data_IF_692603736734
#
_entry.id   IF_692603736734
#
_cell.length_a   1.000
_cell.length_b   1.000
_cell.length_c   1.000
_cell.angle_alpha   90.00
_cell.angle_beta   90.00
_cell.angle_gamma   90.00
#
_symmetry.space_group_name_H-M   'P 1'
#
loop_
_entity.id
_entity.type
_entity.pdbx_description
1 polymer ?
#
# COMPACT_ATOMS: atom_id res chain seq x y z
N UNK A 1 19.48 12.23 8.79
CA UNK A 1 20.86 12.35 8.11
C UNK A 1 20.61 14.17 7.99
N UNK A 2 21.44 14.90 8.96
CA UNK A 2 21.62 16.25 8.37
C UNK A 2 22.09 16.45 7.02
N UNK A 3 21.49 17.01 6.46
CA UNK A 3 21.89 17.65 5.39
C UNK A 3 21.23 19.53 5.25
N UNK A 4 22.29 20.34 4.46
CA UNK A 4 22.05 21.27 4.09
C UNK A 4 22.32 21.91 2.84
N UNK A 5 21.68 22.58 2.15
CA UNK A 5 21.21 23.09 0.34
C UNK A 5 21.57 24.54 0.81
N UNK A 6 22.22 25.61 -0.29
CA UNK A 6 21.99 27.00 -0.23
C UNK A 6 20.96 27.23 -0.63
N UNK A 7 20.33 28.44 -0.36
CA UNK A 7 19.23 28.99 -1.06
C UNK A 7 19.87 30.35 -2.23
N UNK A 8 18.89 30.17 -3.05
CA UNK A 8 19.56 31.55 -3.46
C UNK A 8 19.17 32.72 -3.25
N UNK A 9 19.28 33.43 -3.15
CA UNK A 9 19.11 34.78 -2.23
C UNK A 9 17.84 35.54 -3.19
N UNK A 10 17.59 35.51 -4.41
CA UNK A 10 16.62 35.69 -5.38
C UNK A 10 15.61 34.66 -5.24
N UNK A 11 14.96 33.48 -4.45
CA UNK A 11 14.14 32.94 -4.34
C UNK A 11 13.40 33.11 -2.62
N UNK A 12 13.58 34.52 -2.10
CA UNK A 12 12.61 34.71 -1.16
C UNK A 12 11.50 35.07 -1.75
N UNK A 13 10.13 34.76 -0.75
CA UNK A 13 9.43 35.13 -1.07
C UNK A 13 8.68 36.62 -0.26
N UNK A 14 7.65 37.92 -0.58
CA UNK A 14 7.78 39.13 -0.31
C UNK A 14 7.65 38.85 1.13
N UNK A 15 6.77 37.79 1.94
CA UNK A 15 6.49 37.36 3.23
C UNK A 15 7.73 37.42 4.03
N UNK A 16 8.48 36.14 3.39
CA UNK A 16 9.94 35.80 4.28
C UNK A 16 10.69 36.80 4.37
N UNK A 17 11.16 37.75 2.95
CA UNK A 17 11.71 38.66 3.29
C UNK A 17 11.02 39.79 4.64
N UNK A 18 9.97 39.93 4.83
CA UNK A 18 9.16 40.69 5.39
C UNK A 18 9.35 39.88 7.02
N UNK A 19 9.00 38.95 7.17
CA UNK A 19 9.71 37.86 8.28
C UNK A 19 11.12 38.16 8.66
N UNK A 20 12.08 38.00 7.84
CA UNK A 20 13.17 38.14 8.22
C UNK A 20 13.83 39.60 8.71
N UNK A 21 12.86 40.69 8.17
CA UNK A 21 12.92 41.93 8.78
C UNK A 21 12.47 41.87 10.17
N UNK A 22 11.59 41.82 10.33
CA UNK A 22 11.03 41.77 11.63
C UNK A 22 11.84 41.04 12.54
N UNK A 23 11.93 39.51 12.55
CA UNK A 23 12.45 38.88 13.64
C UNK A 23 14.15 39.19 13.66
N UNK A 24 14.56 39.48 12.86
CA UNK A 24 15.96 40.22 13.06
C UNK A 24 17.08 38.49 13.01
N UNK A 25 16.57 37.29 12.36
CA UNK A 25 17.32 36.15 12.26
C UNK A 25 18.43 36.86 11.59
N UNK A 26 19.39 36.39 11.70
CA UNK A 26 20.78 35.90 10.88
C UNK A 26 20.42 34.65 10.19
N UNK A 27 19.61 34.64 9.12
CA UNK A 27 19.09 33.65 8.46
C UNK A 27 20.19 32.75 8.10
N UNK A 28 20.09 31.43 8.06
CA UNK A 28 21.10 30.78 7.46
C UNK A 28 20.55 30.60 6.23
N UNK A 29 21.78 31.31 5.52
CA UNK A 29 21.78 31.14 3.70
C UNK A 29 21.02 29.65 3.55
N UNK A 30 21.15 28.88 4.10
CA UNK A 30 20.89 27.23 3.89
C UNK A 30 19.15 27.07 4.22
N UNK A 31 18.75 26.08 3.16
CA UNK A 31 17.52 25.32 3.68
C UNK A 31 18.01 23.82 3.91
N UNK A 32 17.34 23.66 5.32
CA UNK A 32 17.28 21.91 5.29
C UNK A 32 16.69 21.03 4.56
N UNK A 33 17.31 20.03 4.16
CA UNK A 33 17.18 18.83 2.86
C UNK A 33 17.84 17.81 3.57
N UNK A 34 17.74 17.59 5.48
CA UNK A 34 17.95 16.48 6.02
C UNK A 34 17.04 15.30 5.60
N UNK A 35 17.41 14.03 5.52
CA UNK A 35 17.26 12.91 5.30
C UNK A 35 16.18 12.38 6.64
N UNK A 36 14.74 12.48 6.47
CA UNK A 36 13.98 11.87 7.61
C UNK A 36 13.45 10.81 7.67
N UNK A 37 13.03 10.07 8.65
CA UNK A 37 12.35 8.75 8.55
C UNK A 37 10.61 8.81 7.85
N UNK A 38 10.64 7.84 6.94
CA UNK A 38 9.33 7.73 6.30
C UNK A 38 8.34 7.37 6.55
N UNK A 39 7.51 8.34 6.27
CA UNK A 39 6.36 7.92 6.90
C UNK A 39 5.46 6.25 7.12
N UNK A 40 5.41 5.58 8.53
CA UNK A 40 5.04 4.57 8.51
C UNK A 40 6.26 3.94 9.12
N UNK A 41 7.50 3.86 8.36
CA UNK A 41 8.88 3.17 8.59
C UNK A 41 9.04 3.88 10.64
N UNK A 42 9.14 2.20 11.23
CA UNK A 42 10.71 2.74 12.60
C UNK A 42 11.04 1.23 12.41
N UNK A 43 12.19 1.61 13.84
CA UNK A 43 13.12 0.97 13.99
C UNK A 43 14.06 1.33 14.84
N UNK A 44 15.34 0.16 14.43
CA UNK A 44 16.26 0.79 15.30
C UNK A 44 17.65 0.77 14.25
N UNK A 45 18.53 2.21 14.43
CA UNK A 45 19.93 1.82 13.08
C UNK A 45 20.86 0.67 13.93
N UNK A 46 21.03 -0.42 12.74
CA UNK A 46 21.73 -1.40 13.03
C UNK A 46 23.15 -0.78 12.13
N UNK A 47 23.29 -0.09 11.32
CA UNK A 47 24.43 0.13 10.62
C UNK A 47 24.78 1.66 9.37
N UNK A 48 25.55 2.27 9.77
CA UNK A 48 25.65 3.18 8.75
C UNK A 48 26.90 3.52 8.21
N UNK A 49 26.75 3.31 7.04
CA UNK A 49 28.17 3.69 6.06
C UNK A 49 27.81 4.59 5.23
N UNK A 50 29.13 5.55 4.93
CA UNK A 50 29.51 6.61 4.52
C UNK A 50 30.39 6.53 3.50
N UNK A 51 29.95 6.73 2.34
CA UNK A 51 30.63 6.56 1.45
C UNK A 51 31.52 8.34 0.79
N UNK A 52 32.32 7.86 0.37
CA UNK A 52 33.65 9.67 -0.14
C UNK A 52 34.11 9.36 -1.10
N UNK A 53 34.52 10.11 -1.50
CA UNK A 53 35.33 10.16 -3.04
C UNK A 53 36.52 10.34 -2.38
N UNK A 54 37.11 10.92 -1.01
CA UNK A 54 38.40 10.83 -0.83
C UNK A 54 38.70 9.85 0.28
N UNK A 55 37.82 8.84 0.18
CA UNK A 55 38.11 7.06 0.30
C UNK A 55 38.81 6.19 -0.63
N UNK A 56 38.57 6.83 -1.77
CA UNK A 56 38.40 5.98 -3.15
C UNK A 56 37.17 5.43 -3.78
N UNK A 57 35.90 5.82 -3.21
CA UNK A 57 34.91 5.27 -3.29
C UNK A 57 34.29 5.67 -4.61
N UNK A 58 33.40 4.73 -5.61
CA UNK A 58 32.93 5.43 -6.60
C UNK A 58 31.70 5.90 -6.77
N UNK A 59 31.19 7.44 -6.89
CA UNK A 59 30.14 7.67 -6.80
C UNK A 59 29.71 9.07 -7.94
N UNK A 60 28.75 9.22 -8.44
CA UNK A 60 27.85 9.47 -9.34
C UNK A 60 28.56 10.66 -9.81
N UNK A 61 28.60 11.48 -10.48
CA UNK A 61 28.74 12.97 -11.16
C UNK A 61 28.27 13.80 -10.67
N UNK A 62 29.03 14.63 -9.54
CA UNK A 62 28.31 15.77 -8.45
C UNK A 62 28.22 15.45 -7.42
N UNK A 63 28.00 13.90 -7.06
CA UNK A 63 28.05 13.68 -5.65
C UNK A 63 29.32 13.78 -4.83
N UNK A 64 29.17 14.43 -3.83
CA UNK A 64 30.44 14.61 -2.62
C UNK A 64 30.25 13.47 -1.47
N UNK A 65 29.30 13.45 -1.35
CA UNK A 65 29.34 12.12 -0.32
C UNK A 65 27.96 11.52 -0.37
N UNK A 66 27.67 9.98 -0.28
CA UNK A 66 26.52 9.17 -0.24
C UNK A 66 26.51 8.60 1.44
N UNK A 67 25.81 8.58 2.09
CA UNK A 67 24.95 7.93 3.22
C UNK A 67 23.88 6.88 3.62
N UNK A 68 24.28 5.70 3.13
CA UNK A 68 23.56 4.60 3.44
C UNK A 68 22.92 4.35 5.48
N UNK A 69 21.50 4.18 6.01
CA UNK A 69 21.61 4.13 7.05
C UNK A 69 20.68 2.95 7.08
N UNK A 70 21.21 1.73 7.84
CA UNK A 70 20.02 0.38 7.95
C UNK A 70 19.81 0.77 9.05
N UNK A 71 18.14 0.51 8.93
CA UNK A 71 17.23 0.52 9.86
C UNK A 71 16.21 -0.86 9.99
N UNK A 72 16.43 -1.85 11.20
CA UNK A 72 15.77 -2.81 11.47
C UNK A 72 14.79 -2.80 12.18
N UNK A 73 13.83 -4.00 12.11
CA UNK A 73 12.21 -3.53 12.39
C UNK A 73 12.24 -5.26 12.60
N UNK A 74 11.86 -5.47 14.06
CA UNK A 74 11.15 -6.59 14.40
C UNK A 74 9.34 -6.87 13.80
N UNK A 75 8.78 -7.42 13.24
CA UNK A 75 7.44 -7.30 13.12
C UNK A 75 6.82 -8.16 13.38
N UNK A 76 6.07 -8.19 14.38
CA UNK A 76 4.74 -9.13 14.99
C UNK A 76 3.98 -9.72 13.96
N UNK A 77 3.17 -10.55 14.06
CA UNK A 77 1.55 -10.67 13.50
C UNK A 77 0.90 -9.98 14.11
N UNK A 78 0.42 -9.37 12.77
CA UNK A 78 -0.97 -8.07 13.67
C UNK A 78 -2.22 -8.60 12.68
N UNK A 79 -3.62 -7.91 13.17
CA UNK A 79 -4.91 -8.05 12.53
C UNK A 79 -4.39 -6.95 11.03
N UNK A 80 -4.90 -7.79 10.22
CA UNK A 80 -4.67 -7.15 8.92
C UNK A 80 -3.25 -8.15 8.18
N UNK A 81 -2.36 -8.88 9.23
CA UNK A 81 -1.55 -9.93 8.19
C UNK A 81 -2.06 -10.84 7.33
N UNK A 82 -1.55 -10.61 5.80
CA UNK A 82 -1.88 -12.08 5.26
C UNK A 82 -1.01 -13.33 5.37
N UNK A 83 -1.67 -14.52 6.02
CA UNK A 83 -1.35 -15.68 6.21
C UNK A 83 -1.79 -16.94 5.22
N UNK A 84 -1.07 -18.04 4.72
CA UNK A 84 -1.46 -18.82 4.10
C UNK A 84 -0.79 -20.19 4.21
N UNK A 85 -1.94 -21.22 3.75
CA UNK A 85 -1.62 -22.61 3.96
C UNK A 85 -0.98 -22.93 2.66
N UNK A 86 -0.46 -24.30 2.89
CA UNK A 86 0.59 -24.81 1.36
C UNK A 86 -0.33 -24.93 0.22
N UNK A 87 -2.04 -25.05 0.67
CA UNK A 87 -2.95 -25.59 -0.41
C UNK A 87 -3.60 -24.38 -1.01
N UNK A 88 -2.97 -22.79 -0.92
CA UNK A 88 -3.79 -22.32 -1.29
C UNK A 88 -5.05 -21.37 -0.47
N UNK A 89 -4.99 -21.71 0.75
CA UNK A 89 -5.84 -21.46 1.64
C UNK A 89 -5.26 -20.05 2.30
N UNK A 90 -5.71 -19.17 1.41
CA UNK A 90 -5.25 -17.48 1.75
C UNK A 90 -6.42 -16.82 2.69
N UNK A 91 -5.71 -16.37 3.66
CA UNK A 91 -6.30 -15.40 4.35
C UNK A 91 -5.93 -13.93 5.17
N UNK A 92 -6.67 -13.37 5.54
CA UNK A 92 -6.11 -12.22 6.98
C UNK A 92 -6.96 -12.50 7.82
N UNK A 93 -5.84 -12.17 8.84
CA UNK A 93 -5.91 -12.34 10.34
C UNK A 93 -6.99 -11.20 10.72
N UNK A 94 -8.41 -11.45 11.17
CA UNK A 94 -9.24 -11.09 11.45
C UNK A 94 -9.15 -10.92 12.91
N UNK A 95 -9.10 -11.48 13.40
CA UNK A 95 -8.49 -11.26 15.20
C UNK A 95 -7.69 -11.82 15.88
N UNK A 96 -6.94 -11.50 17.23
CA UNK A 96 -6.36 -12.17 18.21
C UNK A 96 -7.02 -12.15 19.29
N UNK A 97 -7.09 -13.44 19.69
CA UNK A 97 -7.91 -13.51 21.04
C UNK A 97 -6.95 -14.00 22.13
N UNK A 98 -7.68 -13.36 23.15
CA UNK A 98 -6.71 -14.47 24.03
C UNK A 98 -6.66 -15.77 24.26
N UNK A 99 -5.48 -16.32 25.28
CA UNK A 99 -5.57 -17.50 25.00
C UNK A 99 -6.86 -18.62 25.92
N UNK A 100 -7.32 -17.86 26.81
CA UNK A 100 -8.50 -18.11 27.40
C UNK A 100 -10.01 -18.00 26.99
N UNK A 101 -9.73 -17.15 25.92
CA UNK A 101 -11.37 -17.63 25.10
C UNK A 101 -11.27 -18.35 24.04
N UNK A 102 -9.81 -19.00 23.55
CA UNK A 102 -9.97 -19.74 22.40
C UNK A 102 -10.31 -20.84 22.74
N UNK A 103 -11.49 -21.63 21.78
CA UNK A 103 -11.67 -22.99 21.64
C UNK A 103 -10.57 -24.32 21.95
N UNK A 104 -11.00 -24.97 23.08
CA UNK A 104 -10.08 -26.01 23.57
C UNK A 104 -10.24 -27.18 23.80
N UNK A 105 -9.19 -28.23 23.92
CA UNK A 105 -9.47 -29.48 23.50
C UNK A 105 -9.80 -30.35 24.56
N UNK A 106 -9.98 -31.47 25.31
CA UNK A 106 -9.94 -32.30 26.56
C UNK A 106 -9.34 -31.96 27.51
N UNK A 107 -8.02 -32.31 27.01
CA UNK A 107 -6.88 -32.21 27.98
C UNK A 107 -6.72 -30.46 28.46
N UNK A 108 -7.32 -29.09 27.84
CA UNK A 108 -6.95 -27.99 28.27
C UNK A 108 -6.18 -27.07 27.31
N UNK A 109 -5.25 -27.64 26.29
CA UNK A 109 -4.47 -27.55 25.10
C UNK A 109 -5.75 -26.27 24.83
N UNK A 110 -5.52 -24.99 24.33
CA UNK A 110 -6.26 -24.28 23.52
C UNK A 110 -5.74 -24.23 21.57
N UNK A 111 -6.48 -24.09 21.00
CA UNK A 111 -6.37 -23.89 19.70
C UNK A 111 -5.99 -22.73 19.10
N UNK A 112 -4.57 -22.93 18.52
CA UNK A 112 -3.48 -21.88 17.88
C UNK A 112 -4.24 -21.07 16.55
N UNK A 113 -5.61 -21.69 16.04
CA UNK A 113 -5.81 -20.93 14.32
C UNK A 113 -7.33 -21.62 14.34
N UNK A 114 -8.25 -20.74 14.53
CA UNK A 114 -9.04 -21.57 13.70
C UNK A 114 -9.68 -20.70 12.13
N UNK A 115 -9.65 -22.24 11.27
CA UNK A 115 -10.09 -21.74 9.85
C UNK A 115 -11.75 -22.10 9.39
N UNK A 116 -12.35 -21.13 8.45
CA UNK A 116 -13.57 -21.48 8.14
C UNK A 116 -13.31 -22.96 6.83
N UNK A 117 -14.14 -23.98 7.73
CA UNK A 117 -14.58 -25.00 6.73
C UNK A 117 -15.19 -24.22 5.33
N UNK A 118 -16.24 -23.09 5.27
CA UNK A 118 -16.31 -23.42 3.80
C UNK A 118 -15.76 -23.22 3.09
N UNK A 119 -14.75 -22.42 3.15
CA UNK A 119 -13.43 -22.42 2.05
C UNK A 119 -13.03 -23.75 1.50
N UNK A 120 -13.08 -24.76 2.38
CA UNK A 120 -12.89 -26.39 1.31
C UNK A 120 -13.41 -26.66 -0.11
N UNK A 121 -15.30 -27.20 0.24
CA UNK A 121 -15.75 -27.15 -0.61
C UNK A 121 -15.62 -26.75 -1.64
N UNK A 122 -15.47 -25.32 -2.14
CA UNK A 122 -15.85 -24.72 -3.11
C UNK A 122 -14.73 -24.40 -3.73
N UNK A 123 -13.49 -24.87 -3.03
CA UNK A 123 -11.93 -24.51 -3.88
C UNK A 123 -11.62 -26.37 -3.89
N UNK A 124 -11.95 -27.21 -3.52
CA UNK A 124 -11.70 -28.45 -3.65
C UNK A 124 -9.94 -28.04 -3.77
N UNK A 125 -9.64 -27.79 -2.80
CA UNK A 125 -8.40 -28.38 -1.88
C UNK A 125 -8.45 -29.25 -0.42
N UNK A 126 -8.88 -30.13 -0.84
CA UNK A 126 -9.13 -31.54 -0.09
C UNK A 126 -8.00 -31.15 0.94
N UNK A 127 -6.52 -31.46 0.26
CA UNK A 127 -5.21 -31.73 0.49
C UNK A 127 -5.23 -31.22 2.27
N UNK A 128 -5.43 -30.12 2.84
CA UNK A 128 -5.47 -29.18 3.54
C UNK A 128 -5.95 -29.47 4.92
N UNK A 129 -7.46 -30.65 4.46
CA UNK A 129 -7.58 -31.42 5.96
C UNK A 129 -7.17 -33.11 5.56
N UNK A 130 -6.60 -33.49 4.59
CA UNK A 130 -5.54 -34.96 4.61
C UNK A 130 -4.17 -33.89 5.55
N UNK A 131 -3.89 -32.99 5.60
CA UNK A 131 -2.65 -32.26 6.22
C UNK A 131 -3.28 -32.39 7.67
N UNK A 132 -4.05 -31.45 8.00
CA UNK A 132 -4.39 -31.48 9.17
C UNK A 132 -4.36 -33.11 10.10
N UNK A 133 -5.19 -33.90 9.60
CA UNK A 133 -5.32 -35.57 9.82
C UNK A 133 -4.29 -35.92 10.48
N UNK A 134 -2.77 -36.11 9.07
CA UNK A 134 -1.89 -36.73 8.92
C UNK A 134 -0.95 -36.36 10.43
N UNK A 135 -1.00 -34.53 10.24
CA UNK A 135 -0.59 -33.82 11.20
C UNK A 135 -0.83 -34.27 12.57
N UNK A 136 -2.11 -34.15 13.03
CA UNK A 136 -2.78 -34.40 14.03
C UNK A 136 -2.08 -35.91 14.60
N UNK A 137 -2.05 -37.14 13.62
CA UNK A 137 -1.33 -38.44 13.93
C UNK A 137 -0.06 -38.57 14.05
N UNK A 138 0.57 -37.59 13.41
CA UNK A 138 2.19 -37.52 13.73
C UNK A 138 2.53 -36.39 14.71
N UNK A 139 1.89 -36.07 15.09
CA UNK A 139 1.97 -34.84 16.62
C UNK A 139 1.96 -35.80 18.07
N UNK A 140 1.04 -36.52 18.36
CA UNK A 140 0.45 -37.55 18.70
C UNK A 140 1.19 -38.44 19.15
N UNK A 141 2.23 -39.34 17.92
CA UNK A 141 3.00 -40.18 18.10
C UNK A 141 4.95 -39.59 18.36
N UNK A 142 4.43 -38.20 17.96
CA UNK A 142 6.26 -37.24 18.26
C UNK A 142 7.10 -37.70 16.86
N UNK A 143 6.43 -37.93 15.85
CA UNK A 143 7.14 -37.89 14.64
C UNK A 143 6.76 -36.96 13.29
N UNK A 144 7.69 -36.85 12.70
CA UNK A 144 7.75 -36.45 11.31
C UNK A 144 7.13 -37.20 10.37
N UNK A 145 6.49 -36.61 9.32
CA UNK A 145 6.17 -37.55 7.77
C UNK A 145 6.79 -36.76 7.21
N UNK A 146 6.83 -37.14 5.83
CA UNK A 146 7.15 -36.75 5.05
C UNK A 146 6.40 -37.97 3.45
N UNK A 147 5.42 -36.88 2.86
CA UNK A 147 4.53 -37.57 2.15
C UNK A 147 4.89 -36.97 0.62
N UNK A 148 5.38 -37.82 -0.20
CA UNK A 148 5.92 -37.71 -2.11
C UNK A 148 4.44 -36.85 -2.78
N UNK A 149 4.64 -36.30 -3.53
CA UNK A 149 3.69 -35.34 -4.29
C UNK A 149 2.77 -36.69 -4.70
N UNK A 150 2.97 -37.32 -5.58
CA UNK A 150 2.06 -38.70 -6.45
C UNK A 150 2.34 -40.04 -5.78
N UNK A 151 3.13 -40.04 -4.90
CA UNK A 151 2.99 -41.14 -3.78
C UNK A 151 3.19 -41.15 -2.27
N UNK A 152 2.51 -40.47 -1.96
CA UNK A 152 1.70 -39.77 -0.77
C UNK A 152 1.19 -41.13 0.21
N UNK A 153 0.99 -40.62 1.32
CA UNK A 153 -0.03 -41.30 2.50
C UNK A 153 -1.29 -41.18 1.90
N UNK A 154 -1.57 -42.36 1.68
CA UNK A 154 -3.30 -42.89 1.94
C UNK A 154 -4.16 -42.73 2.69
N UNK A 155 -5.30 -42.29 2.29
CA UNK A 155 -6.43 -42.37 3.52
C UNK A 155 -6.37 -43.61 4.46
N UNK A 156 -5.85 -44.68 3.98
CA UNK A 156 -5.83 -45.68 4.98
C UNK A 156 -4.91 -45.59 5.63
N UNK A 157 -3.79 -45.35 5.72
CA UNK A 157 -2.70 -45.09 5.92
C UNK A 157 -2.83 -44.08 7.20
N UNK A 158 -3.27 -42.55 6.92
CA UNK A 158 -3.66 -41.84 7.47
C UNK A 158 -4.98 -42.17 8.82
N UNK A 159 -5.49 -42.84 8.26
CA UNK A 159 -6.71 -43.70 9.42
C UNK A 159 -5.75 -44.49 10.17
N UNK A 160 -5.10 -45.54 9.72
CA UNK A 160 -4.20 -46.73 11.04
C UNK A 160 -3.53 -45.73 11.61
N UNK A 161 -2.61 -44.56 11.25
CA UNK A 161 -1.93 -43.67 12.02
C UNK A 161 -2.57 -43.07 12.99
N UNK A 162 -4.01 -42.37 13.00
CA UNK A 162 -4.97 -42.20 13.79
C UNK A 162 -5.21 -43.19 14.86
N UNK A 163 -5.40 -44.36 14.50
CA UNK A 163 -5.50 -45.74 15.65
C UNK A 163 -4.45 -45.79 16.65
N UNK A 164 -3.23 -45.54 15.61
CA UNK A 164 -2.05 -45.77 16.80
C UNK A 164 -1.83 -44.91 17.58
N UNK A 165 -2.04 -43.61 17.48
CA UNK A 165 -1.62 -42.48 18.03
C UNK A 165 -3.68 -42.67 19.30
N UNK A 166 -4.50 -43.38 19.17
CA UNK A 166 -5.09 -43.36 20.05
C UNK A 166 -6.03 -42.08 20.03
N UNK A 167 -6.47 -41.22 18.46
CA UNK A 167 -7.39 -40.33 17.94
C UNK A 167 -8.72 -41.06 17.41
N UNK A 168 -9.22 -40.25 17.51
CA UNK A 168 -10.83 -40.53 16.68
C UNK A 168 -10.10 -40.67 15.22
N UNK A 169 -10.68 -41.95 14.28
CA UNK A 169 -10.60 -41.96 12.80
C UNK A 169 -10.93 -41.42 11.99
N UNK A 170 -12.05 -39.98 12.32
CA UNK A 170 -12.48 -39.10 11.48
C UNK A 170 -11.81 -37.88 11.43
N UNK A 171 -10.34 -38.05 12.44
CA UNK A 171 -9.44 -37.06 12.54
C UNK A 171 -10.36 -35.86 13.08
N UNK A 172 -11.99 -36.32 14.24
CA UNK A 172 -12.53 -35.26 14.47
C UNK A 172 -12.36 -35.37 16.43
N UNK A 173 -12.07 -33.91 17.04
CA UNK A 173 -12.29 -34.08 18.50
C UNK A 173 -13.32 -32.96 19.10
N UNK A 174 -13.82 -33.66 20.22
CA UNK A 174 -14.58 -32.74 21.25
C UNK A 174 -13.96 -31.36 21.53
N UNK A 175 -14.76 -29.86 21.31
CA UNK A 175 -13.68 -28.83 21.60
C UNK A 175 -14.84 -28.69 22.41
N UNK A 176 -14.35 -27.21 23.91
CA UNK A 176 -14.78 -26.81 24.80
C UNK A 176 -15.11 -24.87 23.97
N UNK A 177 -15.86 -24.31 24.49
CA UNK A 177 -15.98 -22.68 24.08
C UNK A 177 -14.91 -22.30 25.21
N UNK A 178 -13.94 -21.63 24.92
CA UNK A 178 -13.01 -20.88 25.99
C UNK A 178 -14.03 -19.99 26.87
N UNK A 179 -14.84 -19.38 26.25
CA UNK A 179 -15.40 -18.52 27.17
C UNK A 179 -17.09 -18.81 28.21
N UNK A 180 -17.71 -19.57 27.69
CA UNK A 180 -18.62 -20.69 28.45
C UNK A 180 -18.33 -21.76 29.28
N UNK A 181 -17.58 -22.52 28.70
CA UNK A 181 -16.72 -23.72 29.42
C UNK A 181 -17.59 -25.14 28.50
N UNK A 182 -18.63 -24.86 27.83
CA UNK A 182 -19.56 -25.31 27.51
C UNK A 182 -19.19 -26.47 25.85
N UNK A 183 -18.95 -28.05 25.61
CA UNK A 183 -19.00 -28.37 24.65
C UNK A 183 -19.58 -27.85 23.55
N UNK A 184 -18.97 -27.60 22.28
CA UNK A 184 -19.18 -27.58 20.78
C UNK A 184 -20.33 -29.06 20.75
N UNK A 185 -21.59 -28.80 20.16
CA UNK A 185 -22.76 -29.73 19.46
C UNK A 185 -22.09 -30.61 19.02
N UNK A 186 -21.35 -30.51 17.80
CA UNK A 186 -20.59 -31.17 17.31
C UNK A 186 -18.92 -31.59 17.10
N UNK A 187 -18.54 -32.54 17.04
CA UNK A 187 -17.42 -33.14 16.89
C UNK A 187 -16.61 -32.13 15.53
N UNK A 188 -15.48 -31.43 16.10
CA UNK A 188 -14.28 -30.61 14.98
C UNK A 188 -13.29 -31.28 14.37
N UNK A 189 -12.88 -30.94 13.59
CA UNK A 189 -11.63 -31.75 12.76
C UNK A 189 -10.74 -30.34 13.46
N UNK A 190 -9.74 -31.55 13.92
CA UNK A 190 -8.61 -30.60 15.27
C UNK A 190 -7.28 -31.34 14.44
N UNK A 191 -6.33 -30.54 14.05
CA UNK A 191 -5.09 -31.23 14.28
C UNK A 191 -3.76 -29.95 13.83
N UNK A 192 -2.67 -30.23 13.02
CA UNK A 192 -1.41 -29.55 12.76
C UNK A 192 -1.47 -29.35 11.37
N UNK A 193 -1.36 -27.89 10.86
CA UNK A 193 -0.76 -27.49 9.52
C UNK A 193 0.06 -26.48 9.70
N UNK A 194 1.15 -26.69 8.86
CA UNK A 194 1.84 -25.87 8.21
C UNK A 194 1.21 -24.51 7.22
N UNK A 195 1.24 -23.83 8.11
CA UNK A 195 0.95 -21.68 7.91
C UNK A 195 2.05 -20.99 7.87
N UNK A 196 2.32 -20.27 6.89
CA UNK A 196 2.93 -19.64 6.42
C UNK A 196 2.59 -18.08 6.37
N UNK A 197 3.29 -17.00 6.84
CA UNK A 197 3.23 -15.37 7.07
C UNK A 197 3.65 -14.74 5.85
N UNK A 198 2.71 -13.92 5.20
CA UNK A 198 3.27 -13.50 3.55
C UNK A 198 3.45 -12.42 3.65
N UNK A 199 4.48 -12.00 2.75
CA UNK A 199 5.31 -10.63 2.79
C UNK A 199 4.31 -9.74 1.84
N UNK A 200 2.99 -9.57 2.36
CA UNK A 200 1.53 -9.27 2.64
C UNK A 200 1.10 -8.13 3.97
N UNK A 201 2.14 -7.40 4.80
CA UNK A 201 1.84 -6.96 6.19
C UNK A 201 0.89 -5.92 5.77
N UNK A 202 -0.16 -5.34 6.79
CA UNK A 202 -1.00 -4.54 6.60
C UNK A 202 -0.16 -3.05 7.40
N UNK A 203 1.21 -3.05 8.00
CA UNK A 203 1.72 -1.72 7.70
C UNK A 203 2.43 -1.48 6.01
N UNK A 204 2.44 -2.26 5.78
CA UNK A 204 3.21 -1.53 4.13
C UNK A 204 1.92 -1.44 3.56
N UNK A 205 0.90 -1.51 3.82
CA UNK A 205 -0.66 -1.39 3.43
C UNK A 205 -1.15 0.05 3.14
N UNK A 206 -1.13 0.23 4.68
CA UNK A 206 -2.14 1.56 4.75
C UNK A 206 -1.40 2.50 4.51
N UNK A 207 -2.03 3.61 3.93
CA UNK A 207 -2.01 4.85 3.72
C UNK A 207 -3.01 5.65 3.42
N UNK A 208 -2.77 6.96 4.07
CA UNK A 208 -3.61 7.97 4.26
C UNK A 208 -3.01 9.64 3.64
N UNK A 209 -3.47 10.47 3.19
CA UNK A 209 -3.18 11.36 2.94
C UNK A 209 -4.15 12.80 3.01
N UNK A 210 -3.73 13.97 3.50
CA UNK A 210 -4.54 14.91 3.85
C UNK A 210 -4.13 15.51 2.94
N UNK A 211 -3.22 16.30 2.47
CA UNK A 211 -2.34 17.00 1.66
C UNK A 211 -0.53 16.65 1.14
N UNK A 212 -0.47 17.17 -0.01
CA UNK A 212 1.14 16.64 -0.23
C UNK A 212 1.34 17.02 -1.80
N UNK A 213 2.37 16.13 -2.45
CA UNK A 213 2.86 16.96 -3.39
C UNK A 213 1.72 16.46 -4.90
N UNK A 214 2.17 17.71 -6.12
CA UNK A 214 0.92 17.34 -7.51
C UNK A 214 2.11 17.52 -8.20
N UNK A 215 1.38 16.55 -9.18
CA UNK A 215 2.08 16.99 -10.65
C UNK A 215 2.26 18.56 -11.36
N UNK A 216 3.46 18.94 -11.88
CA UNK A 216 4.24 19.64 -12.31
C UNK A 216 2.79 20.09 -13.27
N UNK A 217 2.23 19.34 -14.23
CA UNK A 217 1.74 19.50 -15.43
C UNK A 217 0.35 19.35 -15.19
N UNK A 218 -0.42 18.69 -14.90
CA UNK A 218 -1.78 18.53 -14.59
C UNK A 218 -2.16 18.71 -13.14
N UNK A 219 -1.73 18.97 -12.30
CA UNK A 219 -1.28 19.61 -10.51
C UNK A 219 -2.54 18.35 -9.92
N UNK A 220 -2.48 17.52 -10.61
CA UNK A 220 -3.30 16.26 -9.84
C UNK A 220 -2.51 15.77 -8.09
N UNK A 221 -2.67 15.41 -7.76
CA UNK A 221 -2.81 14.23 -6.44
C UNK A 221 -1.27 13.30 -6.97
N UNK A 222 -0.12 13.30 -6.54
CA UNK A 222 1.32 12.34 -7.51
C UNK A 222 0.58 10.75 -6.95
N UNK A 223 0.74 9.95 -7.45
CA UNK A 223 0.33 8.35 -7.49
C UNK A 223 1.35 7.70 -5.86
N UNK A 224 0.82 6.71 -5.90
CA UNK A 224 2.09 5.78 -4.83
C UNK A 224 2.23 5.93 -3.96
N UNK A 225 1.99 5.22 -2.72
CA UNK A 225 2.51 5.46 -1.10
C UNK A 225 3.61 6.07 -1.12
N UNK A 226 5.23 5.74 -1.59
CA UNK A 226 6.21 6.35 -1.37
C UNK A 226 6.28 7.98 -1.79
N UNK A 227 5.38 8.27 -2.83
CA UNK A 227 5.29 10.16 -3.29
C UNK A 227 4.35 10.74 -2.24
N UNK A 228 3.58 10.24 -1.28
CA UNK A 228 2.45 10.39 -0.71
C UNK A 228 0.74 10.61 -1.50
N UNK A 229 1.07 10.09 -2.31
CA UNK A 229 0.08 10.16 -3.40
C UNK A 229 -1.49 9.81 -2.81
N UNK A 230 -2.10 10.40 -3.90
CA UNK A 230 -3.60 10.29 -3.87
C UNK A 230 -3.73 9.21 -4.11
N UNK A 231 -5.56 8.90 -3.59
CA UNK A 231 -6.04 7.37 -4.22
C UNK A 231 -6.76 7.95 -5.69
N UNK A 232 -6.61 7.35 -6.50
CA UNK A 232 -7.14 7.23 -7.46
C UNK A 232 -8.63 7.52 -7.73
N UNK A 233 -9.11 8.34 -8.08
CA UNK A 233 -10.94 8.48 -8.15
C UNK A 233 -11.01 8.13 -9.61
N UNK A 234 -11.37 6.82 -10.09
CA UNK A 234 -11.52 6.29 -11.34
C UNK A 234 -12.90 6.97 -11.99
N UNK A 235 -12.90 6.70 -13.51
CA UNK A 235 -14.64 6.90 -14.25
C UNK A 235 -15.56 5.82 -13.74
N UNK A 236 -15.29 4.29 -13.10
CA UNK A 236 -16.06 3.72 -12.57
C UNK A 236 -17.00 4.20 -10.77
N UNK A 237 -16.20 4.37 -9.80
CA UNK A 237 -16.31 5.94 -8.86
C UNK A 237 -17.62 7.11 -9.48
N UNK A 238 -17.05 7.56 -10.17
CA UNK A 238 -17.49 8.53 -10.50
C UNK A 238 -19.15 8.36 -10.79
N UNK A 239 -18.92 7.36 -12.16
CA UNK A 239 -20.47 6.83 -12.29
C UNK A 239 -21.76 6.29 -11.29
N UNK A 240 -20.79 5.54 -10.09
CA UNK A 240 -21.29 5.09 -9.00
C UNK A 240 -21.72 6.58 -8.12
N UNK A 241 -20.66 8.21 -8.21
CA UNK A 241 -21.52 8.60 -7.12
C UNK A 241 -22.61 10.03 -8.09
N UNK A 242 -23.05 9.78 -9.47
CA UNK A 242 -23.82 10.12 -10.88
C UNK A 242 -25.31 9.21 -10.46
N UNK A 243 -24.71 7.73 -10.27
CA UNK A 243 -25.84 7.14 -10.02
C UNK A 243 -26.86 7.47 -8.47
N UNK A 244 -25.75 7.84 -7.76
CA UNK A 244 -26.83 8.19 -6.43
C UNK A 244 -27.12 9.64 -6.22
N UNK A 245 -26.73 10.85 -7.55
CA UNK A 245 -27.22 11.99 -7.22
C UNK A 245 -26.57 12.43 -6.87
N UNK A 246 -25.20 12.31 -6.15
CA UNK A 246 -24.35 13.30 -5.64
C UNK A 246 -23.33 14.08 -5.76
N UNK A 247 -24.21 15.04 -6.55
CA UNK A 247 -23.63 15.97 -7.41
C UNK A 247 -22.49 17.13 -6.94
N UNK A 248 -22.87 17.59 -5.45
CA UNK A 248 -21.79 17.88 -4.16
C UNK A 248 -20.44 17.66 -4.10
N UNK A 249 -20.68 16.38 -4.08
CA UNK A 249 -19.47 15.21 -3.98
C UNK A 249 -18.55 14.93 -4.96
N UNK A 250 -19.25 15.04 -5.45
CA UNK A 250 -18.61 14.80 -7.14
C UNK A 250 -17.52 15.92 -7.99
N UNK A 251 -18.86 16.93 -7.81
CA UNK A 251 -17.86 18.29 -7.54
C UNK A 251 -16.52 18.58 -7.25
N UNK A 252 -17.19 18.35 -5.67
CA UNK A 252 -15.47 18.30 -4.75
C UNK A 252 -14.39 17.58 -5.12
N UNK A 253 -14.86 15.80 -5.80
CA UNK A 253 -13.43 15.38 -5.20
C UNK A 253 -13.26 15.51 -7.23
N UNK A 254 -13.76 16.33 -8.03
CA UNK A 254 -13.18 16.67 -9.25
C UNK A 254 -12.29 17.95 -9.23
N UNK A 255 -12.67 18.69 -8.04
CA UNK A 255 -12.54 20.14 -7.86
C UNK A 255 -11.13 20.14 -6.77
N UNK A 256 -12.02 20.66 -5.86
CA UNK A 256 -10.90 21.63 -4.72
C UNK A 256 -10.03 20.32 -4.14
N UNK A 257 -10.27 19.03 -3.93
CA UNK A 257 -9.74 17.78 -3.77
C UNK A 257 -8.92 17.26 -5.04
N UNK A 258 -8.63 17.82 -6.06
CA UNK A 258 -7.76 17.57 -7.08
C UNK A 258 -6.64 18.50 -7.63
N UNK A 259 -6.97 18.97 -8.65
CA UNK A 259 -6.82 20.30 -9.25
C UNK A 259 -6.92 21.25 -9.76
N UNK A 260 -8.17 21.70 -8.62
CA UNK A 260 -8.30 23.46 -8.38
C UNK A 260 -7.50 23.94 -7.62
N UNK A 261 -6.09 24.68 -8.22
CA UNK A 261 -5.15 25.18 -7.21
C UNK A 261 -5.10 26.42 -6.56
N UNK A 262 -6.25 27.25 -6.72
CA UNK A 262 -6.55 28.47 -6.01
C UNK A 262 -7.53 27.70 -4.84
N UNK A 263 -8.44 26.84 -5.44
CA UNK A 263 -9.58 25.82 -4.61
C UNK A 263 -9.34 25.63 -3.30
N UNK A 264 -8.04 24.78 -3.41
CA UNK A 264 -7.85 23.75 -2.58
C UNK A 264 -7.20 24.36 -1.52
N UNK A 265 -6.62 25.57 -1.66
CA UNK A 265 -5.64 26.15 -0.80
C UNK A 265 -6.50 26.77 0.44
N UNK A 266 -7.50 27.73 -0.39
CA UNK A 266 -8.84 28.38 0.18
C UNK A 266 -9.49 27.26 1.00
N UNK A 267 -9.89 26.28 0.81
CA UNK A 267 -10.33 25.11 1.18
C UNK A 267 -9.53 24.73 2.62
N UNK A 268 -8.56 24.51 2.36
CA UNK A 268 -7.68 24.13 3.53
C UNK A 268 -7.62 25.02 4.69
N UNK A 269 -7.48 26.52 4.04
CA UNK A 269 -7.49 27.58 4.83
C UNK A 269 -8.64 27.91 5.37
N UNK A 270 -9.93 27.68 4.58
CA UNK A 270 -11.38 27.59 5.32
C UNK A 270 -11.91 26.78 6.14
N UNK A 271 -11.13 25.39 6.50
CA UNK A 271 -11.05 24.07 7.10
C UNK A 271 -10.51 24.41 8.46
N UNK A 272 -9.29 24.80 8.20
CA UNK A 272 -8.62 25.70 9.46
C UNK A 272 -9.28 26.98 10.74
N UNK A 273 -9.84 27.75 9.57
CA UNK A 273 -10.53 29.04 10.10
C UNK A 273 -12.23 28.25 10.55
N UNK A 274 -12.62 27.52 10.30
CA UNK A 274 -13.82 26.50 10.65
C UNK A 274 -14.92 27.49 10.04
N UNK A 275 -14.87 27.92 8.99
CA UNK A 275 -15.74 28.16 7.74
C UNK A 275 -15.69 27.66 7.11
N UNK A 276 -17.41 27.60 6.24
CA UNK A 276 -17.83 26.86 5.25
C UNK A 276 -16.39 27.06 3.50
N UNK A 277 -16.58 25.89 3.03
CA UNK A 277 -15.53 25.80 1.94
C UNK A 277 -16.35 26.65 0.76
N UNK A 278 -15.52 27.40 -0.20
CA UNK A 278 -16.09 28.57 -1.00
C UNK A 278 -16.45 27.47 -2.21
N UNK A 279 -16.89 27.97 -3.23
CA UNK A 279 -17.38 27.73 -4.14
C UNK A 279 -16.24 27.11 -5.10
N UNK A 280 -16.26 25.83 -6.04
CA UNK A 280 -15.00 25.61 -6.50
C UNK A 280 -14.58 26.36 -7.62
N UNK A 281 -13.75 26.03 -8.32
CA UNK A 281 -13.03 27.02 -9.61
C UNK A 281 -13.06 25.93 -10.62
N UNK A 282 -12.69 26.22 -11.80
CA UNK A 282 -11.69 25.81 -13.13
C UNK A 282 -10.51 24.54 -13.30
N UNK A 283 -11.59 23.57 -13.12
CA UNK A 283 -9.73 22.78 -12.63
C UNK A 283 -8.87 22.85 -13.72
N UNK A 284 -8.09 22.65 -13.45
CA UNK A 284 -6.48 22.93 -14.17
C UNK A 284 -6.28 21.87 -15.39
N UNK A 285 -6.67 20.75 -15.13
CA UNK A 285 -6.72 19.59 -16.19
C UNK A 285 -7.07 20.12 -17.15
N UNK A 286 -8.67 20.94 -17.52
CA UNK A 286 -9.37 21.75 -18.13
C UNK A 286 -8.62 22.39 -19.12
N UNK A 287 -8.28 23.34 -18.39
CA UNK A 287 -7.26 24.65 -18.79
C UNK A 287 -5.88 24.06 -19.57
N UNK A 288 -5.00 23.22 -18.90
CA UNK A 288 -4.48 22.10 -19.87
C UNK A 288 -4.80 21.78 -20.99
N UNK A 289 -6.37 20.94 -20.99
CA UNK A 289 -7.10 20.64 -22.04
C UNK A 289 -6.83 21.40 -23.26
N UNK A 290 -7.69 22.37 -23.17
CA UNK A 290 -7.97 24.02 -24.16
C UNK A 290 -6.34 24.50 -24.52
N UNK A 291 -5.66 24.02 -23.77
CA UNK A 291 -4.27 24.80 -24.66
C UNK A 291 -3.60 23.94 -25.38
N UNK A 292 -3.17 22.49 -25.12
CA UNK A 292 -2.90 21.26 -25.95
C UNK A 292 -3.92 21.47 -27.12
N UNK A 293 -4.94 21.39 -27.11
CA UNK A 293 -6.41 21.42 -27.60
C UNK A 293 -6.09 22.92 -29.36
N UNK A 294 -5.61 23.80 -28.84
CA UNK A 294 -5.23 25.20 -29.33
C UNK A 294 -3.50 24.56 -29.95
N UNK A 295 -2.91 24.12 -29.49
CA UNK A 295 -1.51 23.81 -30.15
C UNK A 295 -1.83 22.96 -31.15
N UNK A 296 -3.17 22.16 -31.86
CA UNK A 296 -3.05 21.64 -32.33
C UNK A 296 -3.45 22.74 -33.85
N UNK A 297 -3.96 23.74 -33.48
CA UNK A 297 -4.54 24.45 -33.90
C UNK A 297 -6.58 24.80 -34.08
N UNK A 298 -6.29 24.02 -33.25
CA UNK A 298 -8.07 23.90 -32.89
C UNK A 298 -8.62 24.98 -31.93
N UNK A 299 -9.09 26.46 -32.29
CA UNK A 299 -9.57 27.23 -31.66
C UNK A 299 -10.94 27.39 -30.55
N UNK A 300 -10.53 26.80 -29.51
CA UNK A 300 -11.60 26.63 -28.53
C UNK A 300 -11.98 27.84 -27.56
N UNK A 301 -13.05 28.06 -27.48
CA UNK A 301 -13.36 29.54 -26.51
C UNK A 301 -14.84 29.61 -25.64
N UNK A 302 -14.30 29.53 -24.27
CA UNK A 302 -15.05 29.17 -23.42
C UNK A 302 -16.13 30.52 -23.64
N UNK A 303 -17.77 30.82 -23.96
CA UNK A 303 -18.70 31.41 -24.13
C UNK A 303 -19.81 31.83 -22.81
N UNK A 304 -20.06 32.99 -22.50
CA UNK A 304 -21.01 32.95 -21.59
C UNK A 304 -22.63 33.01 -22.46
N UNK A 305 -23.32 33.29 -21.79
CA UNK A 305 -25.06 33.17 -22.19
C UNK A 305 -25.02 34.13 -23.32
N UNK A 306 -24.59 35.35 -23.30
CA UNK A 306 -24.54 36.80 -24.52
C UNK A 306 -23.35 36.26 -25.37
N UNK A 307 -22.63 35.33 -25.40
CA UNK A 307 -21.51 35.08 -26.55
C UNK A 307 -20.79 35.91 -26.05
N UNK A 308 -20.03 36.04 -25.23
CA UNK A 308 -18.61 37.13 -25.07
C UNK A 308 -17.98 35.99 -24.98
N UNK A 309 -16.39 35.90 -24.89
CA UNK A 309 -15.56 35.08 -24.95
C UNK A 309 -15.17 35.17 -22.97
N UNK A 310 -15.05 34.23 -22.53
CA UNK A 310 -14.64 34.16 -21.42
C UNK A 310 -13.12 33.78 -21.41
N UNK A 311 -11.99 34.77 -20.82
CA UNK A 311 -10.81 34.50 -20.67
C UNK A 311 -10.21 33.52 -19.50
N UNK A 312 -10.04 32.09 -19.76
CA UNK A 312 -9.50 31.12 -18.94
C UNK A 312 -8.84 32.03 -18.35
N UNK A 313 -8.20 33.23 -17.26
CA UNK A 313 -6.95 33.81 -16.88
C UNK A 313 -5.96 32.96 -16.23
N UNK A 314 -4.87 32.66 -16.06
CA UNK A 314 -4.19 31.82 -15.25
C UNK A 314 -4.31 32.57 -14.44
N UNK A 315 -4.21 31.67 -12.75
CA UNK A 315 -4.63 32.93 -11.74
C UNK A 315 -3.61 33.33 -11.04
N UNK A 316 -3.16 34.99 -11.36
CA UNK A 316 -2.42 35.32 -11.07
C UNK A 316 -2.07 35.62 -9.34
N UNK A 317 -3.23 35.21 -8.93
CA UNK A 317 -3.39 35.00 -7.49
C UNK A 317 -2.96 34.11 -6.92
N UNK A 318 -2.38 33.16 -7.99
CA UNK A 318 -1.78 31.88 -7.45
C UNK A 318 -0.29 32.31 -6.65
N UNK A 319 0.33 32.84 -7.23
CA UNK A 319 1.57 33.21 -6.56
C UNK A 319 1.83 34.07 -5.31
N UNK A 320 0.39 34.85 -4.96
CA UNK A 320 0.12 35.37 -4.07
C UNK A 320 -0.66 34.36 -2.63
N UNK A 321 -1.10 33.22 -2.57
CA UNK A 321 -1.82 32.68 -1.58
C UNK A 321 -0.86 31.13 -1.17
N UNK A 322 -0.61 32.06 0.24
CA UNK A 322 -0.35 31.40 1.48
C UNK A 322 0.15 29.60 1.35
N UNK A 323 1.37 29.91 1.16
CA UNK A 323 2.30 28.77 1.52
C UNK A 323 2.01 26.87 1.66
N UNK A 324 1.12 26.94 0.77
CA UNK A 324 0.78 24.79 0.47
C UNK A 324 2.27 24.53 -0.34
N UNK A 325 2.75 25.57 -1.38
CA UNK A 325 3.57 24.97 -2.26
C UNK A 325 4.71 24.66 -1.39
N UNK A 326 4.81 25.25 -0.08
CA UNK A 326 5.93 24.97 0.75
C UNK A 326 6.02 23.38 1.61
N UNK A 327 4.80 22.96 1.42
CA UNK A 327 4.82 21.71 2.07
C UNK A 327 5.07 20.61 0.85
N UNK A 328 4.79 20.70 -0.75
CA UNK A 328 4.80 19.83 -1.19
C UNK A 328 6.31 20.31 -2.04
N UNK A 329 6.81 21.21 -1.99
CA UNK A 329 8.19 21.41 -2.36
C UNK A 329 9.31 20.89 -1.32
N UNK A 330 8.82 20.42 -0.32
CA UNK A 330 9.03 20.07 1.25
C UNK A 330 9.00 18.49 0.77
N UNK A 331 8.55 18.04 0.06
CA UNK A 331 8.29 16.47 -0.01
C UNK A 331 8.97 15.98 -1.07
N UNK A 332 8.72 16.98 -2.71
CA UNK A 332 9.22 16.01 -4.05
C UNK A 332 10.82 16.21 -4.22
N UNK A 333 11.19 16.99 -3.67
CA UNK A 333 12.84 16.97 -2.96
C UNK A 333 13.56 15.63 -1.92
N UNK A 334 12.44 15.36 -0.80
CA UNK A 334 13.07 14.24 -0.46
C UNK A 334 12.80 12.83 -0.74
N UNK A 335 12.45 12.83 -1.99
CA UNK A 335 12.52 11.07 -2.59
C UNK A 335 13.52 11.82 -3.46
N UNK A 336 14.81 11.54 -3.93
CA UNK A 336 15.62 10.94 -4.86
C UNK A 336 15.82 9.49 -4.40
N UNK A 337 14.65 8.78 -4.74
CA UNK A 337 14.98 7.19 -4.82
C UNK A 337 16.34 7.28 -5.86
N UNK A 338 17.26 6.46 -5.25
CA UNK A 338 18.04 5.83 -5.80
C UNK A 338 17.34 4.85 -6.63
N UNK A 339 17.74 5.12 -7.89
CA UNK A 339 17.07 4.32 -9.41
C UNK A 339 16.90 2.78 -8.50
N UNK A 340 16.42 1.88 -9.11
CA UNK A 340 16.18 0.15 -8.41
C UNK A 340 17.71 -0.33 -9.29
N UNK A 341 18.39 0.20 -10.48
CA UNK A 341 19.65 -0.14 -10.59
C UNK A 341 20.90 -0.50 -9.89
N UNK A 342 20.85 0.82 -9.32
CA UNK A 342 21.85 0.87 -8.24
C UNK A 342 21.53 0.09 -6.65
N UNK A 343 20.09 -0.26 -6.40
CA UNK A 343 20.23 -1.16 -5.37
C UNK A 343 20.60 -2.79 -5.87
N UNK A 344 20.38 -3.31 -7.01
CA UNK A 344 20.48 -4.66 -7.25
C UNK A 344 21.99 -4.74 -7.78
N UNK A 345 23.01 -3.83 -7.92
CA UNK A 345 24.46 -4.00 -8.07
C UNK A 345 25.30 -4.30 -6.69
N UNK A 346 24.40 -4.47 -5.35
CA UNK A 346 24.87 -4.47 -4.14
C UNK A 346 24.99 -5.92 -3.93
N UNK A 347 24.80 -6.51 -4.95
CA UNK A 347 24.44 -7.88 -4.63
C UNK A 347 23.59 -9.06 -3.03
N UNK A 348 22.74 -7.73 -2.98
CA UNK A 348 21.58 -8.74 -2.15
C UNK A 348 20.19 -8.42 -2.82
N UNK A 349 19.81 -9.46 -3.60
CA UNK A 349 18.67 -9.56 -3.89
C UNK A 349 17.78 -9.88 -2.80
N UNK A 350 16.44 -8.41 -3.01
CA UNK A 350 15.23 -9.23 -3.23
C UNK A 350 14.45 -9.64 -4.31
N UNK A 351 14.30 -11.03 -4.09
CA UNK A 351 13.42 -11.16 -5.13
C UNK A 351 12.52 -10.97 -4.96
N UNK A 352 11.69 -9.77 -5.60
CA UNK A 352 10.52 -9.19 -5.63
C UNK A 352 9.55 -10.15 -6.89
N UNK A 353 8.84 -11.18 -6.44
CA UNK A 353 8.36 -11.94 -7.50
C UNK A 353 7.18 -10.73 -8.16
N UNK A 354 7.32 -10.73 -9.69
CA UNK A 354 6.30 -10.06 -10.65
C UNK A 354 4.76 -9.87 -9.71
N UNK A 355 4.54 -8.27 -9.13
CA UNK A 355 3.24 -8.06 -8.61
C UNK A 355 2.25 -8.25 -10.22
N UNK A 356 1.42 -9.27 -10.44
CA UNK A 356 0.60 -9.17 -11.93
C UNK A 356 0.87 -10.81 -12.99
N UNK A 357 1.22 -11.36 -12.63
CA UNK A 357 1.21 -12.53 -12.89
C UNK A 357 -0.53 -13.53 -12.75
N UNK A 358 -1.19 -12.70 -12.76
CA UNK A 358 -2.82 -13.33 -12.14
C UNK A 358 -4.30 -12.55 -12.85
N UNK A 359 -4.15 -11.70 -14.05
CA UNK A 359 -4.86 -11.34 -14.97
C UNK A 359 -5.18 -11.19 -16.62
N UNK A 360 -5.67 -11.67 -17.11
CA UNK A 360 -5.88 -11.46 -18.59
C UNK A 360 -5.29 -11.88 -19.97
N UNK A 361 -5.07 -13.26 -19.75
CA UNK A 361 -5.09 -13.97 -21.20
C UNK A 361 -6.53 -14.62 -21.72
N UNK A 362 -7.11 -13.30 -22.29
CA UNK A 362 -8.07 -13.70 -23.12
C UNK A 362 -8.09 -14.67 -23.89
N UNK A 363 -9.01 -15.52 -24.38
CA UNK A 363 -9.12 -16.61 -25.26
C UNK A 363 -9.39 -15.91 -26.34
N UNK A 364 -8.76 -15.22 -27.47
CA UNK A 364 -8.82 -14.96 -28.79
C UNK A 364 -8.87 -16.72 -29.80
N UNK A 365 -10.19 -16.81 -30.00
CA UNK A 365 -10.48 -17.60 -30.86
C UNK A 365 -10.13 -17.70 -32.12
N UNK A 366 -9.17 -18.38 -32.92
CA UNK A 366 -8.24 -18.68 -34.18
C UNK A 366 -7.88 -19.35 -34.86
N UNK A 367 -8.17 -20.69 -34.90
CA UNK A 367 -8.12 -22.01 -35.39
C UNK A 367 -7.79 -21.45 -36.89
N UNK A 368 -6.99 -21.19 -37.77
CA UNK A 368 -6.76 -21.84 -39.13
C UNK A 368 -5.50 -21.67 -39.62
N UNK A 369 -4.90 -23.05 -39.86
CA UNK A 369 -4.22 -23.72 -40.85
C UNK A 369 -3.37 -25.05 -40.58
N UNK A 370 -4.53 -25.65 -40.84
CA UNK A 370 -3.80 -26.59 -42.16
C UNK A 370 -2.71 -27.71 -41.79
N UNK A 371 -2.48 -29.04 -42.23
CA UNK A 371 -1.83 -29.39 -42.58
C UNK A 371 -1.37 -30.98 -42.27
N UNK A 372 -2.37 -32.24 -42.01
CA UNK A 372 -1.96 -33.00 -42.83
C UNK A 372 -0.55 -34.25 -42.52
N UNK A 373 -1.40 -36.07 -42.51
CA UNK A 373 0.10 -36.76 -42.70
C UNK A 373 -0.01 -37.55 -41.02
N UNK A 374 -0.67 -38.43 -41.10
CA UNK A 374 -0.78 -40.18 -41.88
C UNK A 374 -1.92 -40.95 -41.11
#
# INVERSE_FOLDING_TARGET
MGKVTPKGETDLTAEERLLRAIFGEKAREVRDTSLKVPHGETGIVVDAKVFTREAGDELGPGVNQVVRVYVAQRRKIQVGDKMAGRHGNKGVVSRVLPQEDMPFMPDGTPLDIVLNPLGVPSRMNIGQVLEVHLGYAAHALGCKVATPIFDGADEGDITDMLQQAGLDPEGKSVLFDGRTGEPFDNKVTVGYVYFLKLHHLVDDKIHARSTGPYSLVTQQPLGGKAQFGGQRFGEMEMWALEAYGAAYTLREMLTVKSDDVTGRVKTYEAIVKGHNVPEPGVPEAFKVLVKELQSLCLDIRVLDENGNQIELKEDEDAMDTFNLARMDAEDERHHAVVEETEFQESGFDIEEAPEDAGADAGFDGGEDTGFDDE
#
